data_IF_456811374567
#
_entry.id   IF_456811374567
#
_cell.length_a   1.000
_cell.length_b   1.000
_cell.length_c   1.000
_cell.angle_alpha   90.00
_cell.angle_beta   90.00
_cell.angle_gamma   90.00
#
_symmetry.space_group_name_H-M   'P 1'
#
loop_
_entity.id
_entity.type
_entity.pdbx_description
1 polymer ?
#
# COMPACT_ATOMS: atom_id res chain seq x y z
N UNK A 1 -3.77 75.80 -14.56
CA UNK A 1 -2.78 76.32 -13.86
C UNK A 1 -3.36 76.41 -12.20
N UNK A 2 -2.57 76.65 -11.05
CA UNK A 2 -2.89 77.20 -9.56
C UNK A 2 -2.48 75.51 -8.88
N UNK A 3 -1.94 74.82 -7.96
CA UNK A 3 -1.24 75.55 -7.21
C UNK A 3 -1.31 75.61 -5.80
N UNK A 4 -1.40 74.72 -5.50
CA UNK A 4 -0.42 74.63 -3.63
C UNK A 4 -1.29 74.25 -2.51
N UNK A 5 -0.30 73.70 -1.89
CA UNK A 5 -0.84 72.84 -0.31
C UNK A 5 -1.14 73.99 0.98
N UNK A 6 -0.95 73.08 1.82
CA UNK A 6 -0.96 73.62 3.54
C UNK A 6 -2.56 73.40 4.06
N UNK A 7 -2.94 73.42 5.47
CA UNK A 7 -1.95 72.84 6.81
C UNK A 7 -3.25 72.75 7.55
N UNK A 8 -3.11 71.12 7.86
CA UNK A 8 -3.05 70.95 9.50
C UNK A 8 -4.33 71.43 10.19
N UNK A 9 -4.82 70.71 11.32
CA UNK A 9 -5.59 70.59 12.26
C UNK A 9 -4.68 69.83 13.64
N UNK A 10 -3.78 70.42 14.32
CA UNK A 10 -3.41 69.46 15.69
C UNK A 10 -4.24 69.60 16.78
N UNK A 11 -4.33 68.40 17.42
CA UNK A 11 -4.29 68.17 18.83
C UNK A 11 -5.69 67.58 19.16
N UNK A 12 -5.23 66.14 20.17
CA UNK A 12 -5.22 65.81 21.50
C UNK A 12 -4.58 64.56 21.60
N UNK A 13 -3.21 64.95 22.37
CA UNK A 13 -2.31 64.16 22.93
C UNK A 13 -3.50 63.70 24.32
N UNK A 14 -3.79 62.81 24.52
CA UNK A 14 -3.48 61.94 25.76
C UNK A 14 -3.21 60.32 26.10
N UNK A 15 -1.77 60.31 26.79
CA UNK A 15 -1.16 59.41 27.14
C UNK A 15 -1.88 58.77 27.70
N UNK A 16 -1.96 57.10 27.97
CA UNK A 16 -0.79 56.48 29.36
C UNK A 16 -1.43 54.73 28.23
N UNK A 17 -0.10 54.51 28.54
CA UNK A 17 0.84 53.24 28.15
C UNK A 17 -0.24 51.67 28.53
N UNK A 18 0.60 50.65 27.71
CA UNK A 18 0.06 49.50 28.34
C UNK A 18 0.30 48.58 27.38
N UNK A 19 1.16 47.63 26.60
CA UNK A 19 1.78 46.81 26.16
C UNK A 19 1.05 45.91 25.26
N UNK A 20 1.66 46.03 24.09
CA UNK A 20 2.77 44.98 23.73
C UNK A 20 3.19 45.05 22.60
N UNK A 21 4.19 45.42 22.06
CA UNK A 21 5.18 45.22 20.82
C UNK A 21 5.12 43.39 20.88
N UNK A 22 4.22 42.75 19.49
CA UNK A 22 4.84 41.26 18.75
C UNK A 22 5.36 41.91 17.24
N UNK A 23 6.38 42.28 17.09
CA UNK A 23 7.30 42.39 15.80
C UNK A 23 6.13 41.49 14.50
N UNK A 24 5.73 42.45 13.70
CA UNK A 24 5.74 41.90 12.06
C UNK A 24 6.72 41.44 11.30
N UNK A 25 7.32 40.18 12.16
CA UNK A 25 8.57 39.71 11.23
C UNK A 25 7.66 39.05 9.47
N UNK A 26 7.55 39.86 8.65
CA UNK A 26 7.92 40.10 7.40
C UNK A 26 9.15 38.77 6.94
N UNK A 27 8.99 37.41 7.14
CA UNK A 27 9.34 36.68 6.71
C UNK A 27 10.00 36.28 5.28
N UNK A 28 11.25 36.81 5.35
CA UNK A 28 11.59 36.96 3.82
C UNK A 28 11.67 35.27 3.03
N UNK A 29 10.63 35.06 1.85
CA UNK A 29 10.57 33.67 1.31
C UNK A 29 12.09 33.40 0.49
N UNK A 30 13.31 32.91 0.82
CA UNK A 30 14.74 32.49 -0.13
C UNK A 30 13.60 31.50 -0.99
N UNK A 31 13.84 31.70 -2.53
CA UNK A 31 13.96 31.19 -3.14
C UNK A 31 14.66 30.43 -3.38
N UNK A 32 14.79 29.11 -3.76
CA UNK A 32 15.63 28.35 -4.24
C UNK A 32 15.11 26.77 -3.62
N UNK A 33 13.96 26.08 -3.38
CA UNK A 33 13.59 25.05 -2.19
C UNK A 33 12.31 24.70 -3.00
N UNK A 34 12.41 24.46 -3.75
CA UNK A 34 10.84 23.33 -5.25
C UNK A 34 10.36 23.13 -3.96
N UNK A 35 8.56 23.27 -3.67
CA UNK A 35 8.01 23.34 -2.54
C UNK A 35 7.56 22.04 -2.04
N UNK A 36 8.82 21.39 -1.58
CA UNK A 36 8.05 19.62 -1.58
C UNK A 36 7.00 19.86 -0.52
N UNK A 37 5.65 19.04 -1.11
CA UNK A 37 4.58 18.83 -0.40
C UNK A 37 4.99 18.68 0.99
N UNK A 38 4.28 19.19 2.16
CA UNK A 38 4.41 18.32 3.74
C UNK A 38 4.23 17.26 3.95
N UNK A 39 3.68 16.40 3.47
CA UNK A 39 3.71 14.56 3.20
C UNK A 39 4.87 14.69 3.32
N UNK A 40 5.75 14.77 1.89
CA UNK A 40 7.28 14.52 1.78
C UNK A 40 8.48 14.70 2.68
N UNK A 41 8.20 15.51 3.82
CA UNK A 41 8.79 15.98 5.02
C UNK A 41 8.39 14.91 6.04
N UNK A 42 7.51 14.83 6.32
CA UNK A 42 6.55 13.52 7.15
C UNK A 42 6.84 12.57 7.20
N UNK A 43 7.24 11.57 8.78
CA UNK A 43 8.02 10.03 8.42
C UNK A 43 6.55 9.82 7.98
N UNK A 44 7.07 8.44 7.19
CA UNK A 44 6.44 7.38 6.55
C UNK A 44 5.32 6.74 7.25
N UNK A 45 3.95 6.49 6.69
CA UNK A 45 3.01 5.89 7.56
C UNK A 45 3.41 4.55 8.12
N UNK A 46 3.11 4.89 9.18
CA UNK A 46 3.25 3.33 10.20
C UNK A 46 2.07 2.20 9.52
N UNK A 47 2.41 1.57 8.65
CA UNK A 47 1.48 0.08 8.35
C UNK A 47 2.15 -0.93 9.20
N UNK A 48 1.52 -1.68 9.68
CA UNK A 48 1.36 -2.60 10.42
C UNK A 48 2.23 -4.20 9.49
N UNK A 49 3.58 -4.72 9.94
CA UNK A 49 4.19 -6.17 9.49
C UNK A 49 4.71 -5.57 8.07
N UNK A 50 4.86 -4.22 7.78
CA UNK A 50 5.51 -3.74 6.83
C UNK A 50 6.85 -2.74 7.13
N UNK A 51 7.18 -2.31 6.48
CA UNK A 51 8.37 -1.30 6.05
C UNK A 51 7.93 -0.36 4.71
N UNK A 52 8.12 1.07 4.78
CA UNK A 52 8.06 1.81 3.84
C UNK A 52 9.39 2.25 3.21
N UNK A 53 9.68 2.56 1.91
CA UNK A 53 11.01 2.52 1.92
C UNK A 53 11.04 4.01 0.42
N UNK A 54 11.24 4.91 0.60
CA UNK A 54 11.06 6.35 -0.35
C UNK A 54 12.19 5.63 -1.67
N UNK A 55 11.08 6.20 -2.76
CA UNK A 55 11.39 5.30 -4.01
C UNK A 55 11.60 6.43 -4.65
N UNK A 56 10.49 7.26 -4.62
CA UNK A 56 10.67 9.00 -5.66
C UNK A 56 10.33 10.01 -4.51
N UNK A 57 10.51 11.09 -5.34
CA UNK A 57 9.86 12.48 -3.91
C UNK A 57 8.84 12.25 -3.40
N UNK A 58 7.85 11.88 -4.53
CA UNK A 58 6.27 11.60 -4.05
C UNK A 58 5.48 10.53 -3.84
N UNK A 59 6.48 9.37 -4.13
CA UNK A 59 5.94 7.55 -3.81
C UNK A 59 6.66 6.99 -2.64
N UNK A 60 6.18 6.37 -1.75
CA UNK A 60 6.36 5.78 -1.17
C UNK A 60 6.00 3.91 -1.58
N UNK A 61 7.34 3.17 -1.58
CA UNK A 61 6.90 2.02 -1.45
C UNK A 61 6.74 0.81 -0.10
N UNK A 62 5.60 0.26 -0.36
CA UNK A 62 5.09 -0.52 0.71
C UNK A 62 5.91 -2.04 0.59
N UNK A 63 6.28 -2.29 1.47
CA UNK A 63 6.84 -3.96 1.28
C UNK A 63 6.58 -4.15 3.03
N UNK A 64 6.04 -5.48 2.49
CA UNK A 64 5.85 -6.57 3.80
C UNK A 64 6.98 -7.01 4.87
N UNK A 65 7.34 -7.28 5.66
CA UNK A 65 8.32 -7.88 6.61
C UNK A 65 8.29 -9.42 6.34
N UNK A 66 9.34 -10.25 6.61
CA UNK A 66 9.55 -11.56 6.12
C UNK A 66 8.55 -12.07 6.75
N UNK A 67 7.80 -13.28 6.16
CA UNK A 67 6.73 -13.94 6.80
C UNK A 67 5.17 -12.95 6.50
N UNK A 68 5.08 -12.33 6.03
CA UNK A 68 4.14 -11.26 5.81
C UNK A 68 3.62 -11.02 3.87
N UNK A 69 2.54 -11.31 3.66
CA UNK A 69 1.87 -11.29 2.33
C UNK A 69 1.39 -9.62 2.23
N UNK A 70 1.35 -8.93 0.97
CA UNK A 70 0.28 -7.83 0.68
C UNK A 70 -0.94 -8.00 0.54
N UNK A 71 -1.83 -8.30 0.88
CA UNK A 71 -3.21 -8.55 0.64
C UNK A 71 -3.97 -6.98 0.57
N UNK A 72 -3.93 -6.41 -0.80
CA UNK A 72 -4.57 -4.91 -1.43
C UNK A 72 -5.68 -5.22 -2.32
N UNK A 73 -6.74 -4.37 -2.08
CA UNK A 73 -7.47 -4.33 -2.89
C UNK A 73 -7.27 -3.28 -4.22
N UNK A 74 -6.17 -2.75 -4.40
CA UNK A 74 -5.77 -1.64 -4.94
C UNK A 74 -4.60 -2.16 -6.03
N UNK A 75 -4.43 -3.46 -5.64
CA UNK A 75 -2.78 -4.10 -6.56
C UNK A 75 -1.26 -3.24 -6.28
N UNK A 76 -1.45 -1.96 -6.05
CA UNK A 76 -0.52 -0.86 -5.97
C UNK A 76 0.14 -1.47 -4.65
N UNK A 77 1.05 -1.17 -4.88
CA UNK A 77 2.46 -1.40 -3.42
C UNK A 77 3.21 0.22 -3.22
N UNK A 78 2.45 1.06 -4.02
CA UNK A 78 2.91 2.27 -3.72
C UNK A 78 1.98 3.37 -3.33
N UNK A 79 2.59 4.06 -2.14
CA UNK A 79 1.35 5.36 -1.85
C UNK A 79 2.29 6.91 -2.15
N UNK A 80 1.18 7.13 -2.76
CA UNK A 80 1.26 8.75 -3.15
C UNK A 80 0.65 9.70 -2.21
N UNK A 81 1.88 10.64 -2.10
CA UNK A 81 1.33 12.03 -1.62
C UNK A 81 -0.30 12.58 -2.01
N UNK A 82 -1.03 13.04 -1.32
CA UNK A 82 -2.52 13.03 -1.53
C UNK A 82 -2.54 14.87 -2.29
N UNK A 83 -3.26 14.99 -3.28
CA UNK A 83 -3.36 16.16 -4.16
C UNK A 83 -2.84 17.33 -2.88
N UNK A 84 -3.91 17.56 -1.96
CA UNK A 84 -3.91 18.49 -0.95
C UNK A 84 -2.50 19.00 -0.21
N UNK A 85 -1.25 18.10 -0.49
CA UNK A 85 0.25 17.80 0.02
C UNK A 85 0.12 17.65 1.16
N UNK A 86 -0.15 17.56 2.43
CA UNK A 86 -0.76 17.61 3.78
C UNK A 86 -0.67 16.38 4.27
N UNK A 87 -0.73 15.45 3.77
CA UNK A 87 -0.96 13.38 3.84
C UNK A 87 -0.89 12.29 3.04
N UNK A 88 -0.12 11.46 3.07
CA UNK A 88 0.08 10.32 2.38
C UNK A 88 -1.20 9.83 2.02
N UNK A 89 -1.49 9.61 0.78
CA UNK A 89 -2.77 8.39 0.70
C UNK A 89 -2.87 7.31 1.86
N UNK A 90 -4.02 6.78 2.31
CA UNK A 90 -4.61 6.21 3.09
C UNK A 90 -3.92 4.67 2.49
N UNK A 91 -3.36 3.43 2.89
CA UNK A 91 -3.00 2.21 2.34
C UNK A 91 -4.30 1.52 2.94
N UNK A 92 -5.05 0.95 2.10
CA UNK A 92 -6.05 0.82 1.85
C UNK A 92 -6.11 -1.25 2.10
N UNK A 93 -4.59 -1.74 2.10
CA UNK A 93 -4.33 -2.98 2.18
C UNK A 93 -3.73 -3.45 3.88
N UNK A 94 -3.23 -4.79 3.97
CA UNK A 94 -2.72 -5.29 5.41
C UNK A 94 -1.64 -6.06 4.27
N UNK A 95 -0.52 -6.28 5.62
CA UNK A 95 0.73 -7.37 5.53
C UNK A 95 0.32 -8.12 6.58
N UNK A 96 -0.61 -9.48 6.22
CA UNK A 96 -0.92 -10.42 6.76
C UNK A 96 -0.31 -11.52 7.18
N UNK A 97 -0.04 -12.00 8.35
CA UNK A 97 0.80 -12.90 8.38
C UNK A 97 1.06 -14.59 7.57
N UNK A 98 1.95 -14.57 6.57
CA UNK A 98 1.90 -15.63 6.02
C UNK A 98 1.78 -17.23 7.26
N UNK A 99 0.43 -17.10 7.29
CA UNK A 99 0.45 -18.22 9.10
C UNK A 99 0.36 -20.06 7.61
N UNK A 100 0.64 -19.93 6.29
CA UNK A 100 -0.06 -21.02 5.70
C UNK A 100 0.43 -20.83 4.50
N UNK A 101 1.78 -21.66 4.82
CA UNK A 101 2.68 -22.56 3.74
C UNK A 101 1.83 -23.63 3.78
N UNK A 102 0.94 -24.58 3.06
CA UNK A 102 0.41 -25.56 2.50
C UNK A 102 1.82 -26.83 2.65
N UNK A 103 2.84 -26.52 2.70
CA UNK A 103 3.95 -27.41 2.68
C UNK A 103 4.28 -28.06 0.70
N UNK A 104 4.96 -29.06 0.64
CA UNK A 104 5.14 -29.39 -0.27
C UNK A 104 3.43 -29.80 -0.88
N UNK A 105 3.10 -30.21 -2.34
CA UNK A 105 2.02 -30.64 -2.89
C UNK A 105 1.85 -32.12 -2.34
N UNK A 106 1.11 -32.22 -1.33
CA UNK A 106 0.75 -34.14 -1.50
C UNK A 106 0.46 -34.62 -2.66
N UNK A 107 1.38 -36.18 -3.05
CA UNK A 107 1.33 -36.56 -3.90
C UNK A 107 0.35 -37.29 -4.38
N UNK A 108 -0.62 -37.16 -5.82
CA UNK A 108 -2.26 -37.13 -5.90
C UNK A 108 -1.75 -39.02 -6.58
N UNK A 109 -2.60 -39.85 -7.00
CA UNK A 109 -2.35 -40.86 -7.39
C UNK A 109 -2.52 -40.62 -8.86
N UNK A 110 -2.32 -41.09 -9.87
CA UNK A 110 -2.51 -41.07 -10.94
C UNK A 110 -2.48 -39.37 -11.82
N UNK A 111 -1.99 -38.64 -10.95
CA UNK A 111 -1.95 -37.49 -11.48
C UNK A 111 -0.63 -36.55 -11.13
N UNK A 112 -0.32 -35.67 -12.26
CA UNK A 112 0.73 -34.64 -12.38
C UNK A 112 -0.24 -33.33 -11.90
N UNK A 113 1.23 -32.61 -11.48
CA UNK A 113 0.77 -31.03 -11.06
C UNK A 113 1.84 -30.71 -11.69
N UNK A 114 1.67 -29.41 -12.56
CA UNK A 114 2.29 -28.39 -13.25
C UNK A 114 2.83 -27.50 -12.24
N UNK A 115 4.09 -27.78 -11.37
CA UNK A 115 4.61 -26.81 -10.26
C UNK A 115 5.50 -25.88 -11.53
N UNK A 116 4.86 -24.18 -11.11
CA UNK A 116 5.46 -23.41 -11.70
C UNK A 116 6.82 -22.37 -11.07
N UNK A 117 6.52 -22.79 -9.75
CA UNK A 117 8.11 -22.36 -8.91
C UNK A 117 7.59 -22.39 -7.11
N UNK A 118 8.11 -22.70 -6.48
CA UNK A 118 8.18 -22.87 -5.56
C UNK A 118 8.55 -20.76 -4.81
N UNK A 119 7.81 -20.41 -3.63
CA UNK A 119 7.18 -21.09 -2.46
C UNK A 119 5.83 -20.86 -2.97
N UNK A 120 4.92 -21.57 -2.31
CA UNK A 120 3.52 -22.36 -2.38
C UNK A 120 3.01 -22.04 -1.36
N UNK A 121 1.93 -20.74 -1.62
CA UNK A 121 1.56 -19.73 -0.69
C UNK A 121 0.34 -19.90 -0.65
N UNK A 122 -0.35 -19.07 0.40
CA UNK A 122 -1.80 -19.55 0.71
C UNK A 122 -2.59 -18.59 -0.83
N UNK A 123 -3.74 -18.91 -1.12
CA UNK A 123 -4.74 -18.37 -2.04
C UNK A 123 -4.09 -18.68 -3.47
N UNK A 124 -2.77 -19.52 -3.66
CA UNK A 124 -2.39 -20.03 -5.05
C UNK A 124 -3.26 -21.52 -5.25
N UNK A 125 -3.37 -21.35 -6.65
CA UNK A 125 -3.76 -22.58 -7.15
C UNK A 125 -3.20 -23.28 -8.46
N UNK A 126 -3.06 -24.44 -8.38
CA UNK A 126 -2.34 -25.38 -9.28
C UNK A 126 -2.95 -26.13 -9.65
N UNK A 127 -3.19 -26.54 -11.08
CA UNK A 127 -3.56 -26.75 -12.35
C UNK A 127 -3.18 -28.81 -12.03
N UNK A 128 -3.99 -29.48 -11.62
CA UNK A 128 -3.64 -31.00 -11.56
C UNK A 128 -4.14 -31.29 -12.83
N UNK A 129 -3.65 -32.47 -13.43
CA UNK A 129 -3.69 -33.40 -14.96
C UNK A 129 -4.02 -34.52 -14.74
N UNK A 130 -4.85 -35.30 -14.74
CA UNK A 130 -4.85 -36.65 -14.74
C UNK A 130 -3.99 -37.45 -15.98
N UNK A 131 -3.27 -38.70 -15.23
CA UNK A 131 -2.40 -39.29 -16.18
C UNK A 131 -3.26 -39.93 -17.21
N UNK A 132 -2.36 -40.31 -18.52
CA UNK A 132 -3.50 -41.16 -19.51
C UNK A 132 -4.19 -42.66 -19.36
N UNK A 133 -5.59 -42.26 -19.22
CA UNK A 133 -6.59 -43.46 -19.28
C UNK A 133 -7.17 -42.40 -17.32
N UNK A 134 -6.77 -42.43 -16.82
CA UNK A 134 -7.58 -41.63 -16.03
C UNK A 134 -8.39 -40.36 -15.95
N UNK A 135 -9.37 -40.36 -15.27
CA UNK A 135 -10.59 -39.21 -15.50
C UNK A 135 -10.66 -38.18 -14.16
N UNK A 136 -10.89 -37.60 -13.86
CA UNK A 136 -11.10 -36.31 -13.23
C UNK A 136 -12.28 -36.61 -12.53
N UNK A 137 -12.59 -37.07 -10.88
CA UNK A 137 -13.62 -37.86 -10.53
C UNK A 137 -14.00 -36.48 -9.44
N UNK A 138 -15.25 -36.26 -8.96
CA UNK A 138 -16.60 -36.49 -9.69
C UNK A 138 -16.09 -35.75 -10.88
N UNK A 139 -17.31 -36.38 -11.83
CA UNK A 139 -17.47 -35.30 -13.27
C UNK A 139 -17.67 -33.94 -13.00
N UNK A 140 -17.38 -32.99 -13.67
CA UNK A 140 -17.01 -31.48 -13.40
C UNK A 140 -16.15 -31.12 -12.37
N UNK A 141 -15.26 -31.80 -11.45
CA UNK A 141 -14.97 -31.08 -10.76
C UNK A 141 -13.69 -30.06 -10.99
N UNK A 142 -12.98 -29.46 -9.60
CA UNK A 142 -12.49 -28.59 -10.92
C UNK A 142 -10.69 -28.83 -10.57
N UNK A 143 -9.99 -28.56 -11.66
CA UNK A 143 -8.61 -29.07 -12.12
C UNK A 143 -7.66 -28.32 -11.85
N UNK A 144 -8.23 -27.52 -10.32
CA UNK A 144 -7.02 -26.80 -9.20
C UNK A 144 -7.15 -27.30 -8.12
N UNK A 145 -5.72 -27.18 -7.58
CA UNK A 145 -5.61 -27.60 -6.01
C UNK A 145 -5.12 -26.60 -5.38
N UNK A 146 -5.71 -25.91 -4.44
CA UNK A 146 -5.29 -24.19 -3.25
C UNK A 146 -4.92 -24.65 -2.16
N UNK A 147 -4.19 -23.95 -1.63
CA UNK A 147 -4.05 -23.91 -0.27
C UNK A 147 -5.10 -22.45 0.40
N UNK A 148 -5.52 -23.67 1.10
CA UNK A 148 -6.14 -22.43 2.31
C UNK A 148 -5.61 -22.58 3.65
N UNK A 149 -5.78 -22.52 4.68
CA UNK A 149 -5.59 -22.39 5.98
C UNK A 149 -4.43 -23.24 6.41
N UNK A 150 -3.37 -23.24 6.03
CA UNK A 150 -2.18 -24.35 6.26
C UNK A 150 -2.09 -26.22 5.27
N UNK A 151 -3.67 -25.66 4.28
CA UNK A 151 -3.89 -27.17 4.02
C UNK A 151 -4.28 -27.33 2.52
N UNK A 152 -4.03 -28.01 2.11
CA UNK A 152 -4.33 -28.07 0.41
C UNK A 152 -5.43 -28.40 0.30
N UNK A 153 -6.68 -28.08 -0.60
CA UNK A 153 -7.69 -28.42 -0.56
C UNK A 153 -7.77 -29.25 -1.74
N UNK A 154 -7.82 -30.54 -1.68
CA UNK A 154 -7.61 -31.39 -2.66
C UNK A 154 -9.50 -31.69 -2.98
N UNK A 155 -10.19 -31.57 -3.66
CA UNK A 155 -11.56 -31.99 -3.83
C UNK A 155 -11.69 -33.12 -5.18
N UNK A 156 -10.26 -32.93 -5.79
CA UNK A 156 -10.51 -34.27 -7.00
C UNK A 156 -9.89 -35.36 -6.60
N UNK A 157 -10.24 -36.32 -7.26
CA UNK A 157 -9.23 -37.88 -7.24
C UNK A 157 -9.33 -38.45 -8.75
N UNK A 158 -8.54 -38.78 -9.49
CA UNK A 158 -7.96 -39.64 -10.70
C UNK A 158 -8.22 -40.99 -10.80
N UNK A 159 -9.44 -41.04 -11.37
CA UNK A 159 -10.08 -42.72 -11.38
C UNK A 159 -9.85 -43.23 -12.90
N UNK A 160 -10.14 -44.45 -12.76
CA UNK A 160 -10.17 -44.67 -14.13
C UNK A 160 -11.49 -44.65 -15.05
N UNK A 161 -11.08 -44.63 -15.76
CA UNK A 161 -11.98 -44.58 -17.16
C UNK A 161 -13.29 -45.67 -17.21
N UNK A 162 -14.27 -45.79 -16.36
CA UNK A 162 -15.11 -46.64 -16.48
C UNK A 162 -16.14 -46.32 -17.35
N UNK A 163 -16.18 -46.74 -18.87
CA UNK A 163 -17.37 -46.88 -19.71
C UNK A 163 -18.27 -48.16 -19.12
#
# INVERSE_FOLDING_TARGET
MATWQCLVLFTALRSVTGLTEASFLSETTTPRDTMKKPCMKAHPPSIRNARTTRVHSDELYVSCKPTYVMVSPQRSQYLRCQPSGRAWQNFTGSCDKLVTMCGDIPPIRHATVRLWLSPFGFGQAYNVTCDPGYVMTPEGASSWLQCQANRWQLQVRCGRYHQ
#
